data_IF_642296640951
#
_entry.id   IF_642296640951
#
_cell.length_a   1.000
_cell.length_b   1.000
_cell.length_c   1.000
_cell.angle_alpha   90.00
_cell.angle_beta   90.00
_cell.angle_gamma   90.00
#
_symmetry.space_group_name_H-M   'P 1'
#
loop_
_entity.id
_entity.type
_entity.pdbx_description
1 polymer ?
#
# COMPACT_ATOMS: atom_id res chain seq x y z
N UNK A 1 45.92 17.63 -17.98
CA UNK A 1 45.94 15.96 -18.20
C UNK A 1 45.23 15.59 -16.77
N UNK A 2 45.22 16.17 -15.76
CA UNK A 2 44.65 15.92 -14.74
C UNK A 2 43.31 16.18 -14.41
N UNK A 3 42.52 17.27 -15.50
CA UNK A 3 41.12 17.97 -15.51
C UNK A 3 40.52 16.62 -16.34
N UNK A 4 41.33 16.34 -17.21
CA UNK A 4 41.00 15.11 -18.24
C UNK A 4 40.48 13.76 -18.14
N UNK A 5 41.32 13.33 -16.86
CA UNK A 5 41.62 12.18 -16.14
C UNK A 5 39.97 11.92 -15.18
N UNK A 6 39.48 13.25 -14.86
CA UNK A 6 38.70 13.43 -13.60
C UNK A 6 36.80 13.75 -14.52
N UNK A 7 37.00 14.04 -16.14
CA UNK A 7 36.11 13.50 -16.61
C UNK A 7 35.75 12.19 -16.75
N UNK A 8 36.76 11.91 -17.14
CA UNK A 8 36.43 10.30 -17.81
C UNK A 8 36.18 9.65 -16.66
N UNK A 9 36.61 9.73 -15.45
CA UNK A 9 35.87 8.92 -13.96
C UNK A 9 34.59 9.33 -14.00
N UNK A 10 33.80 10.51 -13.90
CA UNK A 10 32.90 10.99 -13.85
C UNK A 10 31.87 10.60 -15.16
N UNK A 11 32.34 10.45 -16.21
CA UNK A 11 31.32 9.85 -17.22
C UNK A 11 31.43 8.20 -17.24
N UNK A 12 32.00 7.86 -16.82
CA UNK A 12 32.44 6.20 -16.32
C UNK A 12 31.48 5.82 -15.21
N UNK A 13 30.89 6.62 -14.34
CA UNK A 13 30.47 6.51 -12.92
C UNK A 13 28.55 6.68 -13.45
N UNK A 14 28.60 7.71 -13.94
CA UNK A 14 27.38 7.62 -14.86
C UNK A 14 27.08 7.38 -15.64
N UNK A 15 27.35 6.77 -16.88
CA UNK A 15 27.43 5.40 -18.12
C UNK A 15 27.11 4.08 -17.18
N UNK A 16 27.90 3.93 -15.62
CA UNK A 16 27.13 2.79 -14.97
C UNK A 16 25.83 2.93 -13.98
N UNK A 17 25.65 3.86 -13.85
CA UNK A 17 24.26 4.33 -13.19
C UNK A 17 23.15 4.47 -14.06
N UNK A 18 23.68 4.92 -15.39
CA UNK A 18 22.65 5.21 -16.48
C UNK A 18 22.06 3.51 -16.91
N UNK A 19 23.13 2.63 -16.71
CA UNK A 19 23.20 1.45 -17.08
C UNK A 19 22.39 0.58 -16.15
N UNK A 20 22.57 0.60 -14.86
CA UNK A 20 21.26 -0.20 -13.96
C UNK A 20 20.33 0.53 -13.92
N UNK A 21 19.99 1.81 -14.04
CA UNK A 21 18.52 1.81 -14.40
C UNK A 21 18.12 1.80 -15.72
N UNK A 22 18.43 1.61 -16.99
CA UNK A 22 17.94 1.02 -17.96
C UNK A 22 18.08 -0.89 -17.56
N UNK A 23 18.51 -1.73 -16.85
CA UNK A 23 18.49 -2.69 -16.74
C UNK A 23 17.20 -2.80 -15.59
N UNK A 24 17.08 -2.19 -14.49
CA UNK A 24 15.56 -1.91 -13.54
C UNK A 24 14.36 -1.66 -14.46
N UNK A 25 14.61 -0.75 -15.11
CA UNK A 25 13.44 -0.62 -16.55
C UNK A 25 13.36 -1.25 -16.86
N UNK A 26 14.26 -2.25 -17.64
CA UNK A 26 14.39 -3.40 -18.62
C UNK A 26 13.61 -4.34 -18.20
N UNK A 27 13.93 -4.63 -16.96
CA UNK A 27 13.58 -6.09 -16.00
C UNK A 27 11.95 -5.63 -15.80
N UNK A 28 11.54 -4.40 -15.20
CA UNK A 28 10.25 -4.16 -15.21
C UNK A 28 9.41 -3.87 -16.81
N UNK A 29 9.84 -3.55 -17.71
CA UNK A 29 8.95 -3.55 -19.18
C UNK A 29 8.96 -5.28 -19.58
N UNK A 30 10.15 -6.02 -19.49
CA UNK A 30 10.50 -7.50 -19.66
C UNK A 30 9.15 -8.31 -18.60
N UNK A 31 8.63 -7.69 -17.38
CA UNK A 31 7.36 -8.17 -16.75
C UNK A 31 5.90 -7.45 -17.14
N UNK A 32 6.29 -6.39 -17.26
CA UNK A 32 5.00 -5.62 -17.48
C UNK A 32 4.05 -6.06 -19.03
N UNK A 33 4.72 -6.06 -19.90
CA UNK A 33 4.74 -5.76 -21.48
C UNK A 33 4.27 -7.51 -21.36
N UNK A 34 4.52 -8.42 -21.06
CA UNK A 34 3.75 -10.16 -21.18
C UNK A 34 2.62 -9.82 -20.47
N UNK A 35 2.26 -9.30 -19.23
CA UNK A 35 1.25 -9.32 -18.50
C UNK A 35 0.38 -8.72 -19.33
N UNK A 36 0.58 -6.98 -20.07
CA UNK A 36 -0.70 -6.61 -20.76
C UNK A 36 -0.66 -7.44 -21.92
N UNK A 37 -0.02 -8.61 -22.22
CA UNK A 37 -0.56 -8.97 -23.22
C UNK A 37 -1.36 -10.02 -23.02
N UNK A 38 -0.51 -10.90 -21.84
CA UNK A 38 -2.00 -11.77 -21.51
C UNK A 38 -3.41 -11.22 -21.21
N UNK A 39 -3.44 -10.05 -20.66
CA UNK A 39 -4.26 -9.47 -20.38
C UNK A 39 -5.27 -8.87 -21.40
N UNK A 40 -4.60 -8.58 -22.36
CA UNK A 40 -5.32 -8.38 -23.55
C UNK A 40 -5.87 -9.71 -24.23
N UNK A 41 -5.59 -10.85 -24.33
CA UNK A 41 -5.70 -12.32 -24.42
C UNK A 41 -6.92 -12.35 -23.96
N UNK A 42 -6.61 -12.44 -22.62
CA UNK A 42 -8.10 -12.84 -21.71
C UNK A 42 -8.90 -11.95 -21.94
N UNK A 43 -8.96 -10.68 -22.70
CA UNK A 43 -10.21 -9.80 -22.50
C UNK A 43 -10.93 -10.14 -23.95
N UNK A 44 -10.31 -10.69 -24.86
CA UNK A 44 -10.63 -11.41 -26.35
C UNK A 44 -11.51 -12.85 -25.82
N UNK A 45 -11.32 -13.29 -25.16
CA UNK A 45 -11.89 -15.10 -25.10
C UNK A 45 -12.54 -14.99 -24.10
N UNK A 46 -13.79 -13.84 -23.75
CA UNK A 46 -15.08 -14.22 -22.76
C UNK A 46 -15.64 -14.90 -22.50
N UNK A 47 -15.81 -16.40 -22.80
CA UNK A 47 -16.55 -17.16 -22.63
C UNK A 47 -15.89 -18.96 -22.30
N UNK A 48 -15.82 -18.73 -21.03
CA UNK A 48 -15.75 -20.37 -20.63
C UNK A 48 -17.65 -20.98 -20.51
N UNK A 49 -18.10 -21.27 -21.68
CA UNK A 49 -19.42 -21.60 -21.63
C UNK A 49 -18.81 -22.99 -22.16
N UNK A 50 -19.70 -23.58 -21.12
CA UNK A 50 -19.66 -25.75 -21.13
C UNK A 50 -21.40 -25.50 -21.40
N UNK A 51 -21.73 -25.93 -22.40
CA UNK A 51 -22.71 -26.54 -23.00
C UNK A 51 -23.26 -28.21 -23.29
N UNK A 52 -24.35 -28.53 -22.46
CA UNK A 52 -24.13 -29.75 -22.26
C UNK A 52 -25.58 -30.04 -22.71
N UNK A 53 -25.61 -30.73 -23.77
CA UNK A 53 -26.78 -30.93 -24.72
C UNK A 53 -27.92 -31.65 -23.82
N UNK A 54 -29.44 -31.79 -23.92
CA UNK A 54 -30.23 -32.47 -23.64
C UNK A 54 -29.79 -34.10 -23.50
N UNK A 55 -29.80 -35.10 -22.85
CA UNK A 55 -29.59 -36.22 -22.78
C UNK A 55 -30.99 -36.95 -23.19
N UNK A 56 -31.06 -37.90 -23.97
CA UNK A 56 -31.62 -38.60 -24.90
C UNK A 56 -32.63 -38.71 -25.69
N UNK A 57 -32.78 -37.22 -25.82
CA UNK A 57 -34.24 -36.70 -26.31
C UNK A 57 -33.41 -35.73 -27.42
N UNK A 58 -34.44 -35.82 -28.30
CA UNK A 58 -34.05 -35.05 -30.06
C UNK A 58 -34.61 -33.39 -29.22
N UNK A 59 -34.04 -32.19 -29.64
CA UNK A 59 -34.41 -31.23 -29.32
C UNK A 59 -35.83 -30.65 -29.05
N UNK A 60 -36.76 -31.47 -29.79
CA UNK A 60 -38.18 -31.27 -29.75
C UNK A 60 -39.32 -31.94 -28.72
N UNK A 61 -38.11 -33.03 -27.50
CA UNK A 61 -38.92 -33.51 -26.51
C UNK A 61 -38.51 -32.61 -25.43
N UNK A 62 -39.28 -32.83 -23.81
CA UNK A 62 -39.58 -32.40 -22.28
C UNK A 62 -38.29 -32.55 -21.89
N UNK A 63 -37.29 -31.96 -21.75
CA UNK A 63 -36.47 -31.39 -21.04
C UNK A 63 -36.25 -29.84 -20.29
N UNK A 64 -35.16 -29.75 -19.32
CA UNK A 64 -35.18 -28.62 -18.59
C UNK A 64 -33.93 -27.97 -18.82
N UNK A 65 -34.04 -26.99 -19.34
CA UNK A 65 -33.13 -25.85 -19.89
C UNK A 65 -32.47 -25.16 -18.46
N UNK A 66 -30.98 -25.61 -17.86
CA UNK A 66 -30.82 -24.73 -17.02
C UNK A 66 -29.25 -24.10 -17.26
N UNK A 67 -29.88 -22.51 -16.65
CA UNK A 67 -28.50 -21.92 -17.19
C UNK A 67 -27.99 -21.50 -15.78
N UNK A 68 -26.86 -21.61 -15.35
CA UNK A 68 -25.82 -21.62 -14.02
C UNK A 68 -25.37 -20.46 -14.50
N UNK A 69 -24.92 -19.10 -13.94
CA UNK A 69 -23.96 -18.17 -13.90
C UNK A 69 -23.43 -18.38 -12.80
N UNK A 70 -21.77 -18.43 -12.94
CA UNK A 70 -20.99 -18.13 -11.34
C UNK A 70 -21.09 -16.29 -11.08
N UNK A 71 -21.48 -15.92 -9.71
CA UNK A 71 -21.74 -14.83 -9.38
C UNK A 71 -20.49 -14.04 -8.80
N UNK A 72 -20.28 -15.34 -7.72
CA UNK A 72 -18.89 -14.71 -6.48
C UNK A 72 -18.28 -16.16 -6.48
N UNK A 73 -16.97 -15.92 -5.68
CA UNK A 73 -15.63 -16.84 -5.42
C UNK A 73 -15.48 -16.61 -4.26
N UNK A 74 -15.61 -17.16 -3.33
CA UNK A 74 -14.84 -17.14 -1.67
C UNK A 74 -13.71 -17.86 -1.48
N UNK A 75 -12.53 -17.75 -1.76
CA UNK A 75 -11.64 -18.47 -1.25
C UNK A 75 -11.37 -19.29 0.22
N UNK A 76 -11.67 -18.16 0.97
CA UNK A 76 -11.42 -18.46 2.15
C UNK A 76 -12.42 -18.91 2.94
N UNK A 77 -13.64 -18.49 2.54
CA UNK A 77 -14.68 -19.09 3.05
C UNK A 77 -14.58 -21.07 2.14
N UNK A 78 -13.82 -21.40 1.29
CA UNK A 78 -13.97 -21.99 0.09
C UNK A 78 -15.46 -22.45 -0.59
N UNK A 79 -16.37 -21.38 -1.08
CA UNK A 79 -17.32 -21.72 -1.23
C UNK A 79 -17.59 -20.39 -2.76
N UNK A 80 -18.50 -20.86 -3.38
CA UNK A 80 -19.00 -20.02 -4.83
C UNK A 80 -20.22 -19.58 -5.10
N UNK A 81 -20.72 -19.00 -5.02
CA UNK A 81 -22.34 -18.92 -5.45
C UNK A 81 -22.20 -18.61 -7.64
N UNK A 82 -23.39 -19.74 -7.65
CA UNK A 82 -24.46 -19.82 -8.77
C UNK A 82 -25.68 -19.32 -8.68
N UNK A 83 -25.74 -18.38 -9.94
CA UNK A 83 -27.25 -18.11 -10.02
C UNK A 83 -27.44 -19.44 -11.13
N UNK A 84 -28.83 -19.81 -10.67
CA UNK A 84 -29.37 -20.91 -11.53
C UNK A 84 -30.64 -20.09 -12.32
N UNK A 85 -30.61 -20.38 -13.52
CA UNK A 85 -32.07 -19.87 -14.20
C UNK A 85 -32.99 -21.26 -15.17
N UNK A 86 -33.95 -21.73 -14.65
CA UNK A 86 -34.52 -22.71 -15.57
C UNK A 86 -35.74 -22.48 -16.14
N UNK A 87 -35.35 -23.20 -17.44
CA UNK A 87 -36.31 -23.18 -18.62
C UNK A 87 -36.75 -24.39 -19.06
N UNK A 88 -37.93 -24.60 -18.66
CA UNK A 88 -38.85 -25.75 -18.87
C UNK A 88 -38.84 -25.94 -20.42
N UNK A 89 -39.20 -27.14 -21.63
CA UNK A 89 -39.49 -27.18 -22.59
C UNK A 89 -40.23 -28.55 -22.77
N UNK A 90 -40.97 -28.03 -23.74
CA UNK A 90 -41.76 -29.13 -24.46
C UNK A 90 -43.17 -28.94 -23.85
N UNK A 91 -43.46 -30.84 -23.39
CA UNK A 91 -44.68 -30.68 -22.59
C UNK A 91 -44.85 -30.09 -21.11
N UNK A 92 -43.54 -29.83 -20.68
CA UNK A 92 -43.61 -29.46 -19.18
C UNK A 92 -43.87 -28.31 -18.83
N UNK A 93 -43.86 -27.06 -20.56
CA UNK A 93 -44.64 -25.58 -20.25
C UNK A 93 -45.75 -25.34 -21.17
N UNK A 94 -46.48 -24.57 -20.09
CA UNK A 94 -47.84 -23.89 -20.23
C UNK A 94 -47.61 -22.71 -21.86
N UNK A 95 -48.42 -22.36 -22.46
CA UNK A 95 -47.96 -21.31 -23.62
C UNK A 95 -47.95 -19.99 -22.90
N UNK A 96 -47.89 -19.99 -21.83
CA UNK A 96 -47.27 -18.79 -20.57
C UNK A 96 -45.94 -19.12 -19.52
N UNK A 97 -45.35 -19.99 -19.95
CA UNK A 97 -44.13 -20.93 -19.14
C UNK A 97 -44.42 -21.49 -17.92
N UNK A 98 -45.14 -21.41 -18.03
CA UNK A 98 -46.16 -21.95 -16.58
C UNK A 98 -45.71 -23.34 -16.64
N UNK A 99 -45.46 -23.82 -15.49
CA UNK A 99 -45.30 -25.41 -15.34
C UNK A 99 -46.70 -26.31 -15.31
N UNK A 100 -46.58 -27.45 -16.27
CA UNK A 100 -48.02 -28.75 -16.68
C UNK A 100 -47.79 -29.24 -15.21
N UNK A 101 -46.51 -29.36 -14.81
CA UNK A 101 -46.55 -30.99 -14.04
C UNK A 101 -45.50 -30.06 -12.25
N UNK A 102 -46.02 -30.63 -11.02
CA UNK A 102 -45.26 -30.20 -10.05
C UNK A 102 -43.50 -30.60 -10.58
N UNK A 103 -42.26 -30.08 -10.36
CA UNK A 103 -41.35 -30.35 -10.82
C UNK A 103 -40.27 -30.20 -9.79
N UNK A 104 -39.50 -31.24 -9.20
CA UNK A 104 -38.63 -31.12 -8.63
C UNK A 104 -36.80 -31.00 -9.09
N UNK A 105 -36.29 -30.05 -9.00
CA UNK A 105 -34.61 -30.11 -9.13
C UNK A 105 -34.11 -30.19 -7.92
N UNK A 106 -33.00 -31.20 -7.99
CA UNK A 106 -31.90 -30.76 -6.69
C UNK A 106 -30.80 -31.13 -7.12
N UNK A 107 -30.47 -29.35 -7.00
CA UNK A 107 -28.74 -29.09 -7.06
C UNK A 107 -27.70 -29.59 -5.62
N UNK A 108 -27.13 -30.08 -6.48
CA UNK A 108 -25.70 -30.76 -4.99
C UNK A 108 -26.59 -31.18 -3.54
N UNK A 109 -26.64 -30.37 -2.30
CA UNK A 109 -27.54 -30.77 -1.53
C UNK A 109 -29.11 -30.17 -0.94
N UNK A 110 -28.96 -29.38 -2.35
CA UNK A 110 -30.49 -28.24 -2.36
C UNK A 110 -31.50 -28.92 -3.08
N UNK A 111 -32.60 -29.52 -2.40
CA UNK A 111 -34.20 -29.69 -3.52
C UNK A 111 -35.18 -28.24 -3.78
N UNK A 112 -34.77 -28.43 -4.99
CA UNK A 112 -35.96 -27.07 -5.68
C UNK A 112 -37.25 -27.48 -6.19
N UNK A 113 -38.53 -27.35 -5.09
CA UNK A 113 -39.92 -28.23 -5.84
C UNK A 113 -40.11 -27.01 -5.94
N UNK A 114 -40.57 -26.78 -7.46
CA UNK A 114 -42.36 -26.05 -7.86
C UNK A 114 -43.33 -26.78 -8.11
N UNK A 115 -43.87 -26.07 -7.72
CA UNK A 115 -45.39 -26.63 -7.72
C UNK A 115 -45.76 -26.50 -9.06
N UNK A 116 -47.18 -26.82 -9.27
CA UNK A 116 -47.90 -26.78 -11.11
C UNK A 116 -48.46 -25.82 -10.92
N UNK A 117 -48.47 -25.33 -11.97
CA UNK A 117 -49.31 -23.80 -12.53
C UNK A 117 -48.13 -23.02 -11.53
N UNK A 118 -47.00 -23.33 -11.88
CA UNK A 118 -45.81 -21.94 -11.19
C UNK A 118 -45.17 -22.20 -12.34
N UNK A 119 -44.02 -20.72 -12.15
CA UNK A 119 -43.24 -20.61 -13.18
C UNK A 119 -41.93 -21.24 -12.33
N UNK A 120 -40.38 -21.49 -13.00
CA UNK A 120 -39.71 -22.00 -12.16
C UNK A 120 -38.62 -20.61 -11.99
N UNK A 121 -38.88 -20.06 -10.31
CA UNK A 121 -37.97 -18.92 -10.15
C UNK A 121 -36.39 -19.13 -10.21
N UNK A 122 -35.63 -18.23 -10.84
CA UNK A 122 -34.56 -18.53 -10.72
C UNK A 122 -33.71 -18.33 -9.24
N UNK A 123 -32.47 -18.91 -8.46
CA UNK A 123 -32.08 -19.50 -7.20
C UNK A 123 -30.55 -19.05 -7.47
N UNK A 124 -30.02 -18.60 -6.27
CA UNK A 124 -28.78 -18.30 -5.97
C UNK A 124 -28.12 -19.71 -5.11
N UNK A 125 -27.60 -20.21 -5.33
CA UNK A 125 -26.64 -21.67 -4.83
C UNK A 125 -25.46 -21.35 -4.29
N UNK A 126 -25.26 -21.68 -2.96
CA UNK A 126 -23.49 -21.88 -2.50
C UNK A 126 -23.01 -23.08 -2.83
N UNK A 127 -21.96 -23.24 -3.26
CA UNK A 127 -21.02 -24.86 -4.04
C UNK A 127 -19.99 -24.21 -2.77
N UNK A 128 -19.61 -25.61 -2.34
CA UNK A 128 -18.79 -25.75 -1.40
C UNK A 128 -17.27 -26.03 -2.34
N UNK A 129 -16.15 -26.32 -2.38
CA UNK A 129 -15.04 -26.56 -2.74
C UNK A 129 -14.49 -27.91 -2.21
N UNK A 130 -14.23 -28.82 -2.34
CA UNK A 130 -13.99 -30.16 -2.21
C UNK A 130 -12.38 -30.15 -1.78
N UNK A 131 -11.62 -29.28 -2.73
CA UNK A 131 -10.45 -29.56 -2.67
C UNK A 131 -9.62 -27.91 -2.88
N UNK A 132 -8.77 -27.50 -2.51
CA UNK A 132 -7.36 -26.76 -2.34
C UNK A 132 -7.26 -25.98 -0.86
N UNK A 133 -6.19 -25.31 -1.37
CA UNK A 133 -5.85 -24.25 -0.28
C UNK A 133 -5.17 -22.70 -0.63
N UNK A 134 -5.32 -22.14 0.10
CA UNK A 134 -5.14 -20.80 0.02
C UNK A 134 -3.79 -20.49 -0.05
N UNK A 135 -3.60 -21.63 0.79
CA UNK A 135 -1.63 -21.11 0.90
C UNK A 135 -0.74 -20.67 -0.25
N UNK A 136 -1.32 -21.32 -1.53
CA UNK A 136 -0.36 -21.78 -2.62
C UNK A 136 -0.69 -20.54 -3.61
N UNK A 137 -1.74 -19.62 -2.99
CA UNK A 137 -1.80 -18.49 -3.90
C UNK A 137 0.07 -17.65 -4.52
N UNK A 138 0.03 -17.34 -5.55
CA UNK A 138 -1.63 -17.12 -6.56
C UNK A 138 -1.45 -18.30 -7.16
N UNK A 139 -0.87 -19.29 -6.82
CA UNK A 139 -1.15 -20.74 -7.76
C UNK A 139 -2.02 -21.42 -7.26
N UNK A 140 -2.93 -21.37 -6.64
CA UNK A 140 -3.87 -22.04 -5.98
C UNK A 140 -4.93 -22.09 -6.90
N UNK A 141 -5.47 -23.65 -6.54
CA UNK A 141 -6.17 -24.03 -7.98
C UNK A 141 -7.21 -25.17 -6.68
N UNK A 142 -8.42 -24.83 -6.74
CA UNK A 142 -10.03 -25.12 -6.09
C UNK A 142 -10.75 -26.50 -7.29
N UNK A 143 -11.14 -27.43 -6.54
CA UNK A 143 -12.28 -28.13 -6.99
C UNK A 143 -13.16 -28.10 -6.51
N UNK A 144 -14.30 -28.77 -7.28
CA UNK A 144 -15.31 -28.58 -6.89
C UNK A 144 -16.23 -29.68 -7.43
N UNK A 145 -17.12 -30.60 -6.72
CA UNK A 145 -17.93 -32.14 -7.55
C UNK A 145 -19.65 -30.81 -7.20
N UNK A 146 -20.45 -31.33 -8.24
CA UNK A 146 -21.54 -31.26 -7.70
C UNK A 146 -22.34 -32.26 -8.48
N UNK A 147 -23.76 -32.35 -8.78
CA UNK A 147 -24.33 -32.96 -9.31
C UNK A 147 -26.04 -32.20 -9.68
N UNK A 148 -26.62 -32.17 -10.20
CA UNK A 148 -27.59 -31.81 -11.06
C UNK A 148 -28.92 -33.02 -11.40
N UNK A 149 -29.53 -33.02 -10.71
CA UNK A 149 -31.11 -34.24 -11.41
C UNK A 149 -32.51 -33.47 -11.09
N UNK A 150 -33.29 -33.94 -11.98
CA UNK A 150 -34.68 -33.50 -11.84
C UNK A 150 -35.77 -34.39 -11.97
N UNK A 151 -36.48 -34.74 -11.04
CA UNK A 151 -37.80 -35.24 -10.96
C UNK A 151 -39.06 -35.02 -11.25
N UNK A 152 -40.13 -35.53 -12.05
CA UNK A 152 -41.67 -35.16 -12.05
C UNK A 152 -42.30 -35.48 -10.66
N UNK A 153 -42.82 -34.52 -9.81
CA UNK A 153 -42.96 -34.71 -8.64
C UNK A 153 -42.31 -35.64 -7.78
N UNK A 154 -42.42 -35.12 -6.79
CA UNK A 154 -41.26 -35.05 -5.57
C UNK A 154 -40.79 -36.62 -5.06
N UNK A 155 -41.30 -37.61 -6.36
CA UNK A 155 -40.55 -39.46 -6.00
C UNK A 155 -39.85 -39.17 -7.25
N UNK A 156 -38.94 -40.02 -6.89
CA UNK A 156 -37.44 -39.91 -7.55
C UNK A 156 -37.82 -41.32 -8.77
N UNK A 157 -39.00 -41.57 -8.86
CA UNK A 157 -39.13 -42.47 -9.95
C UNK A 157 -39.25 -42.12 -11.38
N UNK A 158 -40.05 -40.51 -11.80
CA UNK A 158 -40.29 -40.19 -13.02
C UNK A 158 -39.10 -38.78 -13.47
N UNK A 159 -38.27 -39.50 -14.21
CA UNK A 159 -37.09 -38.45 -14.04
C UNK A 159 -37.03 -37.88 -15.21
N UNK A 160 -36.92 -35.93 -15.18
CA UNK A 160 -36.87 -35.16 -16.29
C UNK A 160 -35.45 -35.51 -17.02
N UNK A 161 -35.01 -35.46 -18.59
CA UNK A 161 -33.79 -34.90 -18.94
C UNK A 161 -33.46 -33.52 -18.43
N UNK A 162 -32.02 -32.84 -18.53
CA UNK A 162 -31.82 -32.14 -18.13
C UNK A 162 -30.79 -31.56 -19.32
N UNK A 163 -30.43 -29.92 -19.92
CA UNK A 163 -29.64 -29.45 -20.49
C UNK A 163 -28.98 -28.28 -19.95
N UNK A 164 -27.85 -28.40 -20.17
CA UNK A 164 -26.92 -27.28 -18.73
C UNK A 164 -26.23 -26.50 -19.53
N UNK A 165 -25.89 -24.77 -19.69
CA UNK A 165 -24.80 -23.93 -19.77
C UNK A 165 -24.50 -23.52 -18.69
N UNK A 166 -23.39 -23.50 -18.54
CA UNK A 166 -22.30 -23.21 -17.14
C UNK A 166 -21.84 -21.74 -17.84
N UNK A 167 -21.93 -20.49 -17.16
CA UNK A 167 -21.02 -19.69 -17.24
C UNK A 167 -19.96 -19.29 -16.06
N UNK A 168 -18.77 -19.84 -16.65
CA UNK A 168 -17.77 -19.26 -15.64
C UNK A 168 -16.59 -18.28 -15.77
N UNK A 169 -17.46 -17.25 -15.69
CA UNK A 169 -16.02 -16.19 -16.31
C UNK A 169 -16.50 -14.74 -15.00
N UNK A 170 -15.34 -14.75 -14.12
CA UNK A 170 -14.95 -13.62 -13.51
C UNK A 170 -13.83 -12.85 -13.35
N UNK A 171 -13.34 -11.62 -13.37
CA UNK A 171 -12.03 -10.80 -13.86
C UNK A 171 -11.01 -10.97 -13.34
N UNK A 172 -11.20 -12.07 -11.81
CA UNK A 172 -9.84 -12.32 -11.32
C UNK A 172 -9.94 -13.97 -11.10
N UNK A 173 -11.22 -14.78 -11.76
CA UNK A 173 -10.53 -15.75 -11.55
C UNK A 173 -11.10 -17.10 -12.89
N UNK A 174 -10.66 -17.85 -13.37
CA UNK A 174 -10.53 -18.81 -14.47
C UNK A 174 -11.63 -20.30 -13.92
N UNK A 175 -12.62 -20.56 -14.38
CA UNK A 175 -13.65 -21.13 -14.55
C UNK A 175 -13.22 -22.83 -14.98
N UNK A 176 -13.00 -23.50 -14.70
CA UNK A 176 -12.60 -24.70 -16.31
C UNK A 176 -13.22 -25.78 -16.16
N UNK A 177 -14.80 -25.88 -16.16
CA UNK A 177 -16.08 -27.33 -16.05
C UNK A 177 -15.56 -28.14 -16.80
N UNK A 178 -15.53 -29.54 -16.07
CA UNK A 178 -15.70 -30.51 -17.15
C UNK A 178 -17.07 -31.43 -16.57
N UNK A 179 -17.91 -31.44 -17.69
CA UNK A 179 -19.26 -32.36 -17.53
C UNK A 179 -18.19 -33.58 -17.49
N UNK A 180 -18.85 -34.84 -16.95
CA UNK A 180 -19.07 -35.99 -17.02
C UNK A 180 -20.44 -36.29 -16.71
N UNK A 181 -20.80 -37.02 -17.39
CA UNK A 181 -22.16 -37.11 -18.04
C UNK A 181 -22.01 -38.91 -17.25
N UNK A 182 -22.91 -39.28 -16.62
CA UNK A 182 -23.32 -40.76 -16.20
C UNK A 182 -24.69 -41.18 -16.39
N UNK A 183 -24.14 -41.94 -17.96
CA UNK A 183 -25.70 -42.50 -18.76
C UNK A 183 -26.28 -43.61 -17.89
N UNK A 184 -25.80 -44.28 -17.39
CA UNK A 184 -26.50 -45.41 -16.29
C UNK A 184 -26.98 -45.56 -15.39
N UNK A 185 -26.90 -44.61 -14.92
CA UNK A 185 -28.07 -43.40 -13.96
C UNK A 185 -28.52 -42.53 -14.52
N UNK A 186 -29.58 -42.67 -14.87
CA UNK A 186 -30.99 -41.71 -14.56
C UNK A 186 -31.18 -40.66 -15.00
N UNK A 187 -30.36 -39.82 -16.28
CA UNK A 187 -30.35 -38.44 -16.36
C UNK A 187 -29.38 -37.50 -15.51
N UNK A 188 -28.33 -38.18 -14.62
CA UNK A 188 -27.66 -37.45 -14.15
C UNK A 188 -26.43 -36.50 -14.73
N UNK A 189 -26.35 -35.52 -13.98
CA UNK A 189 -25.51 -34.48 -14.68
C UNK A 189 -24.31 -34.28 -13.76
N UNK A 190 -23.25 -35.18 -13.42
CA UNK A 190 -21.95 -34.76 -12.73
C UNK A 190 -21.45 -33.51 -12.92
N UNK A 191 -20.89 -32.60 -12.76
CA UNK A 191 -20.06 -31.43 -13.05
C UNK A 191 -18.60 -31.68 -12.05
N UNK A 192 -17.62 -31.63 -12.51
CA UNK A 192 -16.33 -31.47 -11.90
C UNK A 192 -15.46 -30.29 -12.34
N UNK A 193 -15.68 -29.06 -11.40
CA UNK A 193 -14.99 -27.92 -11.54
C UNK A 193 -13.68 -28.02 -11.24
N UNK A 194 -12.84 -27.56 -11.99
CA UNK A 194 -11.69 -26.86 -11.46
C UNK A 194 -11.56 -25.19 -11.51
N UNK A 195 -11.39 -24.55 -10.32
CA UNK A 195 -11.21 -23.10 -10.65
C UNK A 195 -9.66 -22.33 -10.23
N UNK A 196 -9.09 -21.58 -10.95
CA UNK A 196 -8.01 -21.45 -11.00
C UNK A 196 -8.02 -19.67 -10.75
N UNK A 197 -7.34 -19.29 -10.38
CA UNK A 197 -6.94 -17.50 -10.97
C UNK A 197 -6.21 -17.58 -12.14
N UNK A 198 -7.05 -16.13 -12.45
CA UNK A 198 -7.16 -15.82 -13.91
C UNK A 198 -5.31 -15.53 -14.49
N UNK A 199 -4.62 -15.81 -15.33
CA UNK A 199 -3.39 -15.00 -15.20
C UNK A 199 -3.04 -13.94 -15.35
N UNK A 200 -4.17 -13.15 -15.92
CA UNK A 200 -3.63 -11.72 -15.31
C UNK A 200 -3.54 -11.72 -13.79
N UNK A 201 -3.93 -11.93 -12.60
CA UNK A 201 -4.00 -12.14 -11.37
C UNK A 201 -2.93 -12.40 -10.86
N UNK A 202 -2.26 -14.18 -11.85
CA UNK A 202 -1.24 -14.52 -11.16
C UNK A 202 0.04 -13.28 -11.23
N UNK A 203 0.32 -12.69 -12.97
CA UNK A 203 0.85 -12.09 -13.07
C UNK A 203 1.45 -10.86 -12.20
N UNK A 204 -0.34 -9.92 -12.23
CA UNK A 204 -0.23 -8.67 -11.61
C UNK A 204 0.48 -9.21 -9.79
N UNK A 205 0.18 -10.14 -9.24
CA UNK A 205 0.16 -10.77 -8.05
C UNK A 205 2.16 -10.57 -7.56
N UNK A 206 2.71 -11.79 -9.20
CA UNK A 206 4.20 -11.75 -9.29
C UNK A 206 4.99 -10.40 -9.31
N UNK A 207 3.91 -9.56 -10.25
CA UNK A 207 4.86 -7.71 -10.47
C UNK A 207 4.70 -6.87 -8.98
N UNK A 208 3.47 -7.95 -7.85
CA UNK A 208 4.06 -6.89 -6.75
C UNK A 208 4.75 -7.73 -6.05
N UNK A 209 5.20 -8.50 -5.95
CA UNK A 209 6.03 -9.54 -5.25
C UNK A 209 7.57 -9.47 -6.24
N UNK A 210 7.27 -8.68 -7.10
CA UNK A 210 8.78 -8.08 -7.89
C UNK A 210 9.20 -7.07 -6.98
N UNK A 211 8.17 -5.97 -7.50
CA UNK A 211 8.40 -4.93 -6.90
C UNK A 211 9.20 -4.60 -5.40
N UNK A 212 8.14 -5.39 -4.32
CA UNK A 212 8.53 -5.18 -3.39
C UNK A 212 10.17 -5.95 -3.06
N UNK A 213 10.51 -7.09 -3.66
CA UNK A 213 12.06 -7.16 -3.52
C UNK A 213 12.88 -5.82 -4.26
N UNK A 214 12.61 -4.92 -4.93
CA UNK A 214 13.30 -4.35 -5.56
C UNK A 214 13.44 -3.22 -4.78
N UNK A 215 12.54 -2.87 -4.00
CA UNK A 215 12.32 -1.64 -3.14
C UNK A 215 13.35 -2.77 -1.96
N UNK A 216 13.07 -3.59 -1.21
CA UNK A 216 13.69 -3.87 0.09
C UNK A 216 15.44 -4.30 -0.35
N UNK A 217 15.81 -4.61 -1.82
CA UNK A 217 17.08 -4.78 -2.05
C UNK A 217 17.28 -3.19 -2.39
N UNK A 218 17.24 -2.38 -2.82
CA UNK A 218 17.72 -0.70 -3.38
C UNK A 218 17.70 -0.18 -1.57
N UNK A 219 16.85 -0.81 -0.27
CA UNK A 219 17.24 -0.24 0.87
C UNK A 219 18.42 -0.69 1.41
N UNK A 220 18.53 -2.07 1.25
CA UNK A 220 19.95 -2.90 1.50
C UNK A 220 21.20 -2.15 0.71
N UNK A 221 21.13 -1.99 -0.52
CA UNK A 221 22.10 -1.37 -1.02
C UNK A 221 22.28 -0.07 -0.38
N UNK A 222 21.66 0.76 -0.24
CA UNK A 222 21.56 2.08 0.52
C UNK A 222 22.28 2.28 1.93
N UNK A 223 21.77 0.92 2.57
CA UNK A 223 22.50 0.43 4.03
C UNK A 223 23.80 0.13 3.90
N UNK A 224 23.93 -0.71 2.84
CA UNK A 224 25.31 -1.05 2.90
C UNK A 224 26.42 0.19 2.15
N UNK A 225 25.96 1.01 1.49
CA UNK A 225 26.72 2.55 1.26
C UNK A 225 26.93 3.48 2.23
N UNK A 226 26.11 3.40 3.02
CA UNK A 226 26.12 4.14 4.30
C UNK A 226 27.27 3.32 5.00
N UNK A 227 27.38 2.21 5.54
CA UNK A 227 28.03 1.63 6.28
C UNK A 227 29.74 1.76 5.52
N UNK A 228 29.51 1.36 4.37
CA UNK A 228 31.04 1.47 3.90
C UNK A 228 31.38 2.87 3.44
N UNK A 229 30.79 3.83 3.45
CA UNK A 229 31.57 4.96 2.61
C UNK A 229 31.92 6.31 3.58
N UNK A 230 31.61 6.22 5.06
CA UNK A 230 31.16 6.80 6.17
C UNK A 230 30.62 8.08 5.20
N UNK A 231 29.71 7.65 4.86
CA UNK A 231 28.74 9.05 4.53
C UNK A 231 27.91 9.90 5.67
N UNK A 232 27.94 10.66 6.35
CA UNK A 232 27.10 11.53 6.95
C UNK A 232 25.53 10.77 6.46
N UNK A 233 25.08 10.24 7.34
CA UNK A 233 23.54 9.16 7.27
C UNK A 233 22.67 10.99 7.14
N UNK A 234 21.99 11.07 5.92
CA UNK A 234 21.07 11.94 5.64
C UNK A 234 19.97 11.67 6.68
N UNK A 235 19.49 12.01 7.40
CA UNK A 235 18.14 11.82 8.06
C UNK A 235 17.20 11.25 7.47
N UNK A 236 17.05 12.02 5.94
CA UNK A 236 16.24 11.25 5.00
C UNK A 236 16.12 10.01 4.32
N UNK A 237 17.48 9.50 4.68
CA UNK A 237 17.59 7.77 4.24
C UNK A 237 16.87 7.00 5.49
N UNK A 238 16.96 7.52 6.79
CA UNK A 238 16.40 6.72 7.93
C UNK A 238 15.08 6.48 7.54
N UNK A 239 14.49 7.61 7.25
CA UNK A 239 12.70 7.71 7.36
C UNK A 239 12.81 7.14 6.13
N UNK A 240 13.29 6.99 5.19
CA UNK A 240 13.03 6.15 3.72
C UNK A 240 12.99 4.96 3.95
N UNK A 241 13.80 4.17 5.30
CA UNK A 241 13.90 3.28 5.21
C UNK A 241 12.53 2.41 6.26
N UNK A 242 11.78 3.33 7.22
CA UNK A 242 11.22 3.20 8.22
C UNK A 242 9.78 3.53 6.97
N UNK A 243 9.69 4.31 6.24
CA UNK A 243 8.32 4.71 5.83
C UNK A 243 8.08 3.56 5.41
N UNK A 244 9.04 2.77 4.32
CA UNK A 244 9.30 1.53 3.54
C UNK A 244 7.89 0.50 4.07
N UNK A 245 8.75 0.24 5.49
CA UNK A 245 8.35 -1.09 6.10
C UNK A 245 6.97 -0.82 6.39
N UNK A 246 6.49 0.11 6.83
CA UNK A 246 5.19 0.85 7.01
C UNK A 246 3.94 0.66 5.37
N UNK A 247 4.61 1.28 4.63
CA UNK A 247 4.03 1.03 2.95
C UNK A 247 4.40 -0.86 2.96
N UNK A 248 5.03 -1.66 2.99
CA UNK A 248 4.97 -3.03 2.60
C UNK A 248 3.56 -3.75 2.53
N UNK A 249 2.80 -3.49 3.73
CA UNK A 249 1.16 -4.30 4.41
C UNK A 249 0.38 -3.60 2.77
N UNK A 250 0.14 -1.98 3.08
CA UNK A 250 -0.31 -1.40 2.03
C UNK A 250 -0.06 -2.08 0.98
N UNK A 251 0.93 -2.48 0.13
CA UNK A 251 1.31 -2.78 -1.36
C UNK A 251 0.79 -4.18 -1.45
N UNK A 252 0.83 -5.38 -0.18
CA UNK A 252 0.64 -6.50 -0.27
C UNK A 252 -1.03 -6.40 -0.54
N UNK A 253 -1.52 -5.80 0.45
CA UNK A 253 -3.14 -5.49 0.10
C UNK A 253 -3.56 -5.78 -1.27
N UNK A 254 -2.97 -4.59 -1.96
CA UNK A 254 -3.14 -4.39 -3.43
C UNK A 254 -3.38 -5.55 -4.61
N UNK A 255 -3.10 -6.91 -4.14
CA UNK A 255 -3.12 -7.75 -4.64
C UNK A 255 -4.39 -8.56 -4.78
N UNK A 256 -4.80 -8.80 -6.24
CA UNK A 256 -6.05 -9.32 -6.08
C UNK A 256 -6.90 -10.45 -5.45
N UNK A 257 -7.83 -10.74 -4.43
CA UNK A 257 -8.45 -11.77 -3.72
C UNK A 257 -7.25 -12.30 -3.14
N UNK A 258 -6.25 -11.45 -2.36
CA UNK A 258 -5.22 -12.01 -1.41
C UNK A 258 -5.97 -12.47 -0.09
N UNK A 259 -5.36 -13.88 0.00
CA UNK A 259 -6.21 -14.72 1.58
C UNK A 259 -5.39 -14.16 2.58
N UNK A 260 -6.12 -14.24 3.51
CA UNK A 260 -5.37 -13.83 5.05
C UNK A 260 -3.64 -14.22 5.28
N UNK A 261 -2.92 -13.89 5.67
CA UNK A 261 -1.65 -13.37 6.17
C UNK A 261 -0.76 -14.80 6.00
N UNK A 262 0.13 -15.70 5.47
CA UNK A 262 1.16 -17.08 5.73
C UNK A 262 0.53 -17.75 4.18
N UNK A 263 0.34 -17.15 2.88
CA UNK A 263 0.66 -17.96 1.75
C UNK A 263 1.92 -17.65 1.28
N UNK A 264 1.76 -18.61 -0.13
CA UNK A 264 3.31 -18.33 -0.85
C UNK A 264 3.80 -17.57 -0.77
N UNK A 265 3.36 -16.40 -2.31
CA UNK A 265 3.61 -14.86 -1.98
C UNK A 265 4.06 -14.46 -0.58
N UNK A 266 3.63 -14.54 0.65
CA UNK A 266 3.94 -13.84 1.83
C UNK A 266 5.55 -14.47 2.21
N UNK A 267 5.54 -15.57 2.34
CA UNK A 267 6.53 -16.59 2.95
C UNK A 267 8.03 -16.42 1.86
N UNK A 268 7.55 -16.09 0.64
CA UNK A 268 8.77 -16.22 -0.47
C UNK A 268 9.18 -14.66 -0.34
N UNK A 269 7.86 -13.82 -0.46
CA UNK A 269 8.25 -12.23 -0.69
C UNK A 269 8.55 -11.57 0.81
N UNK A 270 7.14 -11.27 1.02
CA UNK A 270 6.76 -10.27 2.26
C UNK A 270 7.72 -10.18 3.39
N UNK A 271 7.86 -11.84 3.68
CA UNK A 271 8.33 -11.70 5.04
C UNK A 271 10.09 -11.60 4.87
N UNK A 272 10.71 -11.70 4.31
CA UNK A 272 11.82 -11.70 3.71
C UNK A 272 11.92 -10.39 3.30
N UNK A 273 11.31 -9.43 2.28
CA UNK A 273 11.98 -7.86 1.96
C UNK A 273 11.34 -7.39 3.28
N UNK A 274 10.44 -8.14 4.37
CA UNK A 274 10.22 -6.87 5.70
C UNK A 274 11.54 -7.04 6.55
N UNK A 275 12.12 -8.43 6.51
CA UNK A 275 13.13 -8.51 7.38
C UNK A 275 14.54 -8.07 6.40
N UNK A 276 14.77 -7.70 5.33
CA UNK A 276 15.78 -7.12 4.80
C UNK A 276 15.54 -5.47 4.61
N UNK A 277 14.58 -5.12 5.40
CA UNK A 277 14.10 -3.75 5.02
C UNK A 277 14.78 -3.12 7.10
N UNK A 278 13.80 -4.16 7.77
CA UNK A 278 14.07 -3.81 8.56
C UNK A 278 15.52 -4.01 9.47
N UNK A 279 16.22 -5.11 8.97
CA UNK A 279 17.85 -4.85 8.92
C UNK A 279 18.39 -3.78 8.87
N UNK A 280 18.12 -3.43 7.58
CA UNK A 280 18.73 -2.48 6.60
C UNK A 280 18.17 -0.95 7.26
N UNK A 281 17.72 -0.51 7.92
CA UNK A 281 17.18 0.87 9.16
C UNK A 281 17.87 0.31 10.26
N UNK A 282 17.89 -0.52 10.85
CA UNK A 282 18.59 -0.75 12.33
C UNK A 282 19.98 -0.52 11.79
N UNK A 283 20.38 -0.90 10.56
CA UNK A 283 22.45 -0.75 10.19
C UNK A 283 22.23 0.62 9.85
N UNK A 284 21.22 1.33 9.59
CA UNK A 284 21.40 2.69 9.47
C UNK A 284 21.26 3.60 10.57
N UNK A 285 20.56 3.11 11.42
CA UNK A 285 20.35 3.92 12.65
C UNK A 285 21.72 3.52 13.34
N UNK A 286 22.17 2.43 13.87
CA UNK A 286 23.42 2.10 14.27
C UNK A 286 24.57 3.04 13.97
N UNK A 287 24.51 3.36 12.37
CA UNK A 287 25.71 4.21 11.53
C UNK A 287 25.93 5.00 12.09
N UNK A 288 24.05 6.11 12.49
CA UNK A 288 24.28 7.41 12.56
C UNK A 288 24.57 7.27 14.10
N UNK A 289 24.04 6.78 15.06
CA UNK A 289 24.16 6.90 16.42
C UNK A 289 25.97 6.76 16.80
N UNK A 290 26.62 5.45 15.54
CA UNK A 290 27.92 5.44 16.24
C UNK A 290 28.82 6.62 15.71
N UNK A 291 28.57 7.35 15.14
CA UNK A 291 28.96 8.82 14.05
C UNK A 291 28.31 10.13 14.35
N UNK A 292 27.41 9.97 15.92
CA UNK A 292 26.77 11.22 16.45
C UNK A 292 28.32 11.87 16.97
N UNK A 293 28.54 13.14 15.63
CA UNK A 293 29.42 13.77 16.22
C UNK A 293 28.99 15.28 16.57
N UNK A 294 29.20 16.21 18.28
CA UNK A 294 28.53 17.38 18.27
C UNK A 294 28.01 18.33 17.16
N UNK A 295 26.89 18.82 16.84
CA UNK A 295 26.56 20.16 16.17
C UNK A 295 27.90 21.01 15.83
N UNK A 296 27.86 21.34 14.92
CA UNK A 296 29.12 22.19 14.56
C UNK A 296 28.82 23.66 15.25
N UNK A 297 27.35 24.03 15.24
CA UNK A 297 27.09 25.11 16.52
C UNK A 297 27.53 25.08 17.51
N UNK A 298 27.49 24.05 18.06
CA UNK A 298 28.21 23.77 19.59
C UNK A 298 29.36 24.34 19.63
N UNK A 299 30.27 23.96 18.60
CA UNK A 299 31.64 24.17 18.24
C UNK A 299 31.68 25.27 18.05
N UNK A 300 30.75 26.20 16.62
CA UNK A 300 31.06 27.44 16.86
C UNK A 300 30.92 28.38 18.06
N UNK A 301 29.62 27.89 18.99
CA UNK A 301 29.60 28.96 20.15
C UNK A 301 30.38 28.78 21.09
N UNK A 302 31.24 27.47 21.52
CA UNK A 302 32.23 27.64 22.01
C UNK A 302 33.75 28.29 21.49
N UNK A 303 33.79 28.44 20.27
CA UNK A 303 35.15 29.56 19.57
C UNK A 303 34.79 30.45 20.00
N UNK A 304 33.49 31.03 19.83
CA UNK A 304 33.65 32.45 20.33
C UNK A 304 33.06 32.64 21.19
N UNK A 305 32.74 32.38 22.29
CA UNK A 305 32.73 32.12 23.45
C UNK A 305 34.49 31.97 23.98
N UNK A 306 35.06 31.43 23.59
CA UNK A 306 36.65 31.41 23.90
C UNK A 306 37.49 32.55 23.30
N UNK A 307 36.81 33.07 22.08
CA UNK A 307 37.44 34.13 21.63
C UNK A 307 36.96 35.61 22.50
N UNK A 308 36.01 35.38 22.90
CA UNK A 308 35.39 36.59 23.71
C UNK A 308 36.06 36.61 25.53
N UNK A 309 36.32 35.12 25.81
CA UNK A 309 37.46 35.35 26.76
C UNK A 309 38.44 35.46 26.68
N UNK A 310 38.95 35.47 25.49
CA UNK A 310 40.48 35.74 25.46
C UNK A 310 40.81 37.51 25.18
N UNK A 311 39.43 37.97 24.64
CA UNK A 311 40.14 39.61 24.81
C UNK A 311 39.66 39.55 25.95
N UNK A 312 39.00 39.19 26.97
CA UNK A 312 38.83 39.93 28.15
C UNK A 312 40.13 39.67 28.73
N UNK A 313 41.02 38.62 28.66
CA UNK A 313 41.96 38.25 29.81
C UNK A 313 43.42 39.56 29.27
N UNK A 314 43.16 39.62 27.73
CA UNK A 314 44.18 40.76 27.51
C UNK A 314 43.59 41.89 27.58
N UNK A 315 42.39 42.38 27.70
CA UNK A 315 42.15 43.60 28.11
C UNK A 315 42.63 43.95 29.89
N UNK A 316 42.42 42.70 30.52
CA UNK A 316 43.16 42.88 31.82
C UNK A 316 44.28 42.87 32.33
N UNK A 317 45.31 42.07 31.74
CA UNK A 317 46.42 41.90 31.60
C UNK A 317 47.04 43.77 31.18
N UNK A 318 46.75 44.15 30.38
CA UNK A 318 47.09 45.43 29.53
C UNK A 318 46.95 46.62 30.24
N UNK A 319 46.16 46.04 31.67
CA UNK A 319 46.11 47.35 32.68
C UNK A 319 47.10 47.55 33.91
N UNK A 320 48.33 48.02 33.22
CA UNK A 320 49.28 47.97 34.42
C UNK A 320 49.21 48.84 35.31
N UNK A 321 49.59 49.08 36.53
CA UNK A 321 48.78 49.42 37.83
C UNK A 321 49.66 50.81 37.46
N UNK A 322 49.22 51.97 37.49
CA UNK A 322 49.79 52.88 37.78
C UNK A 322 50.43 53.03 39.30
N UNK A 323 51.77 53.50 39.43
CA UNK A 323 51.83 54.01 40.83
C UNK A 323 51.46 55.60 41.33
N UNK A 324 50.75 55.34 42.32
CA UNK A 324 50.16 57.09 43.23
C UNK A 324 51.04 57.16 43.75
N UNK A 325 51.67 58.05 43.92
CA UNK A 325 51.14 58.72 45.17
C UNK A 325 51.14 60.53 45.29
N UNK A 326 50.86 60.73 46.50
CA UNK A 326 51.11 62.20 47.08
C UNK A 326 49.40 62.97 47.02
N UNK A 327 48.83 62.65 48.28
CA UNK A 327 48.41 63.42 48.98
C UNK A 327 47.62 64.91 48.82
N UNK A 328 45.97 65.41 49.36
CA UNK A 328 45.82 66.74 50.04
C UNK A 328 45.06 67.80 49.44
N UNK A 329 43.96 67.84 49.22
CA UNK A 329 43.01 69.44 49.31
C UNK A 329 42.04 68.89 48.89
N UNK A 330 41.27 69.68 49.35
CA UNK A 330 39.79 69.38 48.94
C UNK A 330 38.62 69.78 48.23
N UNK A 331 37.56 69.21 47.84
CA UNK A 331 35.86 69.54 47.13
C UNK A 331 36.36 70.33 46.37
N UNK A 332 35.12 70.03 45.21
CA UNK A 332 33.71 68.72 44.82
C UNK A 332 33.39 70.04 43.51
N UNK A 333 33.50 68.77 42.20
CA UNK A 333 32.28 68.88 41.54
C UNK A 333 32.39 67.55 40.29
N UNK A 334 31.61 66.96 40.51
CA UNK A 334 31.30 66.09 39.74
C UNK A 334 30.63 66.25 38.38
N UNK A 335 31.57 66.09 37.01
CA UNK A 335 30.66 65.82 35.62
C UNK A 335 31.77 64.84 34.58
N UNK A 336 31.65 63.84 34.82
CA UNK A 336 32.37 63.08 33.92
C UNK A 336 31.71 63.54 32.68
N UNK A 337 32.44 63.93 31.95
CA UNK A 337 32.75 64.35 30.38
C UNK A 337 33.24 63.14 29.67
N UNK A 338 32.23 61.87 29.31
CA UNK A 338 32.70 61.19 28.59
C UNK A 338 33.08 61.56 27.17
N UNK A 339 34.01 61.16 26.36
CA UNK A 339 34.73 61.79 25.77
C UNK A 339 34.58 60.23 24.72
N UNK A 340 33.90 60.52 23.82
CA UNK A 340 33.70 59.27 22.60
C UNK A 340 35.39 59.36 22.13
N UNK A 341 36.13 57.95 21.36
CA UNK A 341 36.99 57.82 21.20
C UNK A 341 36.69 56.85 20.10
N UNK A 342 36.18 56.72 18.31
CA UNK A 342 35.47 55.61 18.00
C UNK A 342 36.05 54.63 18.07
N UNK A 343 35.21 53.40 18.42
CA UNK A 343 35.85 51.54 17.88
C UNK A 343 35.03 51.36 16.72
N UNK A 344 36.10 50.85 16.47
CA UNK A 344 35.80 50.70 14.23
C UNK A 344 34.55 49.18 14.58
N UNK A 345 32.96 49.31 14.68
CA UNK A 345 32.25 48.55 14.86
C UNK A 345 31.37 48.21 13.20
N UNK A 346 32.23 48.32 12.43
CA UNK A 346 31.98 48.40 10.87
C UNK A 346 31.20 47.18 10.54
N UNK A 347 31.78 46.13 11.02
CA UNK A 347 31.42 44.25 10.56
C UNK A 347 30.45 44.23 10.43
N UNK A 348 29.70 44.22 11.92
CA UNK A 348 28.61 43.44 12.33
C UNK A 348 27.20 44.52 11.82
N UNK A 349 27.27 45.40 12.17
CA UNK A 349 26.02 46.14 11.14
C UNK A 349 25.67 46.16 10.00
N UNK A 350 26.77 45.63 8.99
CA UNK A 350 26.61 45.66 7.37
C UNK A 350 25.89 44.23 7.43
N UNK A 351 26.36 43.02 8.17
CA UNK A 351 25.37 41.68 8.26
C UNK A 351 24.08 41.93 8.69
N UNK A 352 24.05 42.36 9.40
CA UNK A 352 22.41 42.75 9.95
C UNK A 352 21.43 43.58 9.29
N UNK A 353 22.09 44.56 8.31
CA UNK A 353 21.62 45.44 7.49
C UNK A 353 20.96 45.02 6.30
N UNK A 354 21.96 44.20 5.79
CA UNK A 354 22.43 42.96 4.60
C UNK A 354 21.59 41.86 4.75
N UNK A 355 21.06 41.39 5.78
CA UNK A 355 20.17 40.39 6.26
C UNK A 355 18.85 40.80 5.56
N UNK A 356 19.01 42.38 6.78
CA UNK A 356 17.45 42.96 6.56
C UNK A 356 17.27 43.27 5.25
N UNK A 357 18.07 43.57 4.19
CA UNK A 357 17.60 44.19 2.89
C UNK A 357 17.25 42.76 2.28
N UNK A 358 17.95 41.42 2.48
CA UNK A 358 17.83 40.19 1.96
C UNK A 358 16.18 40.18 2.30
N UNK A 359 16.03 39.80 3.26
CA UNK A 359 14.57 39.66 3.36
C UNK A 359 13.47 40.71 3.39
N UNK A 360 13.80 41.58 3.00
CA UNK A 360 12.67 42.99 2.74
C UNK A 360 12.55 42.62 0.93
N UNK A 361 13.53 42.31 0.32
CA UNK A 361 14.17 41.93 -1.44
C UNK A 361 12.89 40.12 -1.79
N UNK A 362 12.93 39.46 -0.33
CA UNK A 362 12.21 38.36 -0.53
C UNK A 362 10.49 38.31 -0.54
N UNK A 363 10.05 38.96 0.09
CA UNK A 363 8.30 40.19 0.11
C UNK A 363 8.48 40.74 -0.80
N UNK A 364 9.02 40.96 -1.78
CA UNK A 364 8.59 41.48 -3.11
C UNK A 364 8.76 40.86 -4.73
N UNK A 365 8.81 40.16 -4.33
CA UNK A 365 8.85 38.98 -5.53
C UNK A 365 8.25 37.50 -5.81
N UNK A 366 7.03 37.56 -4.86
CA UNK A 366 6.19 36.78 -5.10
C UNK A 366 4.80 37.49 -5.61
N UNK A 367 4.70 38.33 -6.31
CA UNK A 367 3.09 38.37 -6.86
C UNK A 367 2.54 37.51 -7.56
N UNK A 368 1.90 37.27 -6.48
CA UNK A 368 0.67 36.20 -7.01
C UNK A 368 -0.05 35.70 -5.66
N UNK A 369 -1.11 37.03 -4.67
CA UNK A 369 -2.30 37.04 -4.95
C UNK A 369 -2.70 36.15 -3.53
N UNK A 370 -3.21 37.12 -1.88
CA UNK A 370 -4.19 36.39 -1.19
C UNK A 370 -3.76 36.62 0.05
N UNK A 371 -4.76 38.08 -0.12
CA UNK A 371 -5.16 38.81 1.59
C UNK A 371 -5.44 37.47 2.17
N UNK A 372 -5.59 37.99 3.74
CA UNK A 372 -6.15 37.24 5.08
C UNK A 372 -5.46 36.49 5.85
N UNK A 373 -4.90 36.85 7.43
CA UNK A 373 -5.05 37.48 8.12
C UNK A 373 -4.43 37.94 9.62
N UNK A 374 -4.60 39.25 10.05
CA UNK A 374 -4.04 39.67 10.86
C UNK A 374 -5.21 39.74 12.35
N UNK A 375 -4.85 39.47 12.77
CA UNK A 375 -6.07 38.94 14.31
C UNK A 375 -5.56 39.16 15.35
N UNK A 376 -5.84 39.86 15.89
CA UNK A 376 -5.65 40.65 17.42
C UNK A 376 -6.40 39.39 18.54
N UNK A 377 -5.80 39.44 19.66
CA UNK A 377 -6.70 38.35 20.56
C UNK A 377 -7.40 39.08 21.18
N UNK A 378 -8.65 38.87 21.26
CA UNK A 378 -9.78 39.08 21.83
C UNK A 378 -10.47 37.78 22.71
N UNK A 379 -10.49 37.70 24.04
CA UNK A 379 -11.26 36.71 24.64
C UNK A 379 -12.55 36.78 24.92
N UNK A 380 -13.44 36.08 24.42
CA UNK A 380 -14.83 35.49 25.19
C UNK A 380 -15.51 34.06 25.50
N UNK A 381 -15.92 34.05 26.46
CA UNK A 381 -16.60 32.07 26.38
C UNK A 381 -17.96 32.18 26.24
N UNK A 382 -18.17 31.53 25.72
CA UNK A 382 -19.51 30.57 25.57
C UNK A 382 -19.08 29.33 25.46
N UNK A 383 -19.87 28.40 26.23
CA UNK A 383 -19.94 27.07 26.46
C UNK A 383 -21.23 25.90 25.49
N UNK A 384 -20.27 24.55 25.04
CA UNK A 384 -21.98 23.73 24.96
C UNK A 384 -21.29 22.84 23.66
N UNK A 385 -21.29 21.67 23.50
CA UNK A 385 -20.11 20.72 23.45
C UNK A 385 -20.72 19.71 22.33
N UNK A 386 -19.47 19.32 21.50
CA UNK A 386 -19.11 18.26 20.62
C UNK A 386 -17.91 18.34 20.09
N UNK A 387 -17.16 17.46 20.14
CA UNK A 387 -15.66 16.71 19.41
C UNK A 387 -14.23 17.88 19.68
N UNK A 388 -13.89 17.67 20.65
CA UNK A 388 -12.55 19.14 20.85
C UNK A 388 -11.63 18.02 20.72
N UNK A 389 -10.79 18.28 19.64
CA UNK A 389 -9.27 17.95 19.37
C UNK A 389 -8.25 18.91 20.35
N UNK A 390 -8.22 17.96 21.20
CA UNK A 390 -7.02 18.14 22.57
C UNK A 390 -5.97 18.14 21.56
N UNK A 391 -5.08 19.19 21.34
CA UNK A 391 -3.37 18.96 21.35
C UNK A 391 -2.97 19.71 22.50
N UNK A 392 -2.90 18.56 23.36
CA UNK A 392 -2.07 19.01 24.88
C UNK A 392 -0.63 19.20 24.44
N UNK A 393 -0.33 20.98 24.79
CA UNK A 393 0.99 21.07 24.75
C UNK A 393 1.58 20.64 25.98
N UNK A 394 2.72 20.25 26.06
CA UNK A 394 3.05 19.92 27.78
C UNK A 394 4.56 20.37 27.62
N UNK A 395 4.54 21.54 27.87
CA UNK A 395 5.86 22.50 27.94
C UNK A 395 6.81 21.90 29.00
N UNK A 396 7.69 20.76 28.39
CA UNK A 396 8.96 20.88 28.77
C UNK A 396 10.14 21.55 28.22
N UNK A 397 10.90 21.86 29.09
CA UNK A 397 11.84 23.20 28.83
C UNK A 397 12.79 22.72 28.01
N UNK A 398 13.14 23.63 26.61
CA UNK A 398 14.10 23.27 25.51
C UNK A 398 13.93 22.14 24.61
N UNK A 399 13.56 22.81 23.25
CA UNK A 399 13.63 22.87 21.97
C UNK A 399 14.25 21.22 21.75
N UNK A 400 12.59 20.28 21.39
CA UNK A 400 13.17 19.13 20.23
C UNK A 400 11.29 19.49 19.64
N UNK A 401 11.47 19.84 19.32
CA UNK A 401 9.50 19.10 18.18
C UNK A 401 9.64 17.49 17.55
N UNK A 402 9.30 16.76 18.40
CA UNK A 402 8.77 15.18 18.23
C UNK A 402 7.34 15.14 17.67
N UNK A 403 7.09 15.08 16.87
CA UNK A 403 5.93 14.55 16.34
C UNK A 403 5.93 13.16 16.06
N UNK A 404 4.76 12.73 17.66
CA UNK A 404 4.59 10.96 17.98
C UNK A 404 3.28 11.16 17.55
N UNK A 405 2.82 10.14 16.48
CA UNK A 405 1.43 9.54 16.08
C UNK A 405 1.01 8.99 16.92
N UNK A 406 0.44 9.41 18.08
CA UNK A 406 0.20 8.12 19.10
C UNK A 406 -1.57 7.57 18.24
N UNK A 407 -1.61 6.42 17.45
CA UNK A 407 -2.99 5.73 17.77
C UNK A 407 -3.05 4.42 18.88
N UNK A 408 -4.09 5.51 19.20
CA UNK A 408 -5.16 4.53 20.33
C UNK A 408 -6.07 3.84 19.80
N UNK A 409 -5.89 2.62 19.61
CA UNK A 409 -7.09 1.38 19.50
C UNK A 409 -8.31 1.35 20.74
N UNK A 410 -9.19 1.72 20.94
CA UNK A 410 -9.79 1.32 21.41
C UNK A 410 -10.90 -0.12 21.40
N UNK A 411 -10.00 -0.64 22.80
CA UNK A 411 -10.44 -1.99 22.89
C UNK A 411 -12.09 -2.17 23.46
N UNK A 412 -12.54 -3.02 23.14
CA UNK A 412 -14.32 -2.79 23.36
C UNK A 412 -15.03 -2.57 24.58
N UNK A 413 -16.32 -1.74 24.63
CA UNK A 413 -17.31 -2.34 25.45
C UNK A 413 -18.59 -2.04 24.96
N UNK A 414 -19.21 -2.57 24.21
CA UNK A 414 -20.53 -2.87 24.13
C UNK A 414 -21.28 -3.60 23.57
#
# INVERSE_FOLDING_TARGET
>A
MTLFYRQTGQLRAWARRTLWCIIVIGSLCAVVIPIFLIYRKEGDNTQSVVEVPPQGVSHTGDYIHILGSVISVDFEDKNFRVHFEFTPHGTLAGDDGVLTAAIAVSLFYTTLTFPDSQIMRSVDVTMPYTQGATIDYPFDAYKSYFEILANKDNERLHKIPISLTLLGKLQSVEFIPKVRIETDDLYKIAIETFTRRSPTTIGFSLFIVLIMWMLSIAIGIIAIQVIRKYRVSDEHVLTLGITTLFALPALRETQPGIPSIGCAADVLGFYWNMAIIAISSIMILMASALRWKEPSIKREIDLVHKQHDFQSKLISEMVIPMPFPITGGPFSDYQVKKKRVPFMMTTGRRVLEEQERVWRRADTTSGFGGKWWRGTYSTRRYAEPGVGLFISSILLNNNIHLYCCLIFTPTAQK
#
